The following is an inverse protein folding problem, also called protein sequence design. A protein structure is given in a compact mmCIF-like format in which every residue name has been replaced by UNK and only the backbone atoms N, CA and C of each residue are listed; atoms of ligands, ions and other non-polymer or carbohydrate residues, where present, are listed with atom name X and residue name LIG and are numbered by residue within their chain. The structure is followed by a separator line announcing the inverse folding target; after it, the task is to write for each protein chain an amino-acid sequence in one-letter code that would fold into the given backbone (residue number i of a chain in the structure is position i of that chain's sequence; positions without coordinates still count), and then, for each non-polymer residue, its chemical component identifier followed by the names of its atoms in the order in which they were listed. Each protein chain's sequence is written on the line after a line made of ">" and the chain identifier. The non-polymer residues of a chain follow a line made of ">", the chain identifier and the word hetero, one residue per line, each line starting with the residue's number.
data_IF_658638066778
#
_entry.id   IF_658638066778
#
_cell.length_a   1.000
_cell.length_b   1.000
_cell.length_c   1.000
_cell.angle_alpha   90.00
_cell.angle_beta   90.00
_cell.angle_gamma   90.00
#
_symmetry.space_group_name_H-M   'P 1'
#
loop_
_entity.id
_entity.type
_entity.pdbx_description
1 polymer ?
#
# COMPACT_ATOMS: atom_id res chain seq x y z
N UNK A 1 11.62 -4.47 6.49
CA UNK A 1 13.29 -4.94 7.09
C UNK A 1 14.23 -4.21 5.71
N UNK A 2 14.01 -4.60 4.23
CA UNK A 2 15.06 -3.80 3.23
C UNK A 2 14.92 -2.56 3.30
N UNK A 3 13.66 -1.96 3.02
CA UNK A 3 14.25 -0.33 2.56
C UNK A 3 14.71 0.31 3.45
N UNK A 4 14.49 0.29 4.81
CA UNK A 4 14.97 0.45 5.81
C UNK A 4 16.14 0.21 6.52
N UNK A 5 16.88 -0.82 6.24
CA UNK A 5 17.86 -2.02 6.78
C UNK A 5 17.69 -2.36 8.02
N UNK A 6 16.80 -2.41 8.50
CA UNK A 6 16.27 -3.02 9.72
C UNK A 6 16.58 -4.39 9.96
N UNK A 7 17.45 -4.66 11.41
CA UNK A 7 17.81 -5.91 11.33
C UNK A 7 16.49 -6.76 12.07
N UNK A 8 16.64 -8.24 11.92
CA UNK A 8 15.22 -8.89 11.97
C UNK A 8 15.83 -9.25 13.79
N UNK A 9 16.99 -9.19 13.71
CA UNK A 9 17.64 -9.90 15.46
C UNK A 9 17.67 -8.46 16.62
N UNK A 10 17.37 -7.58 16.22
CA UNK A 10 17.07 -6.33 16.71
C UNK A 10 15.66 -5.87 17.22
N UNK A 11 15.06 -6.48 18.62
CA UNK A 11 13.62 -6.55 19.43
C UNK A 11 12.90 -5.45 18.97
N UNK A 12 14.02 -3.93 18.66
CA UNK A 12 13.24 -2.33 18.38
C UNK A 12 12.91 -2.35 16.70
N UNK A 13 13.88 -2.90 16.32
CA UNK A 13 14.06 -2.93 14.76
C UNK A 13 12.52 -3.79 14.26
N UNK A 14 12.43 -5.27 14.86
CA UNK A 14 11.04 -5.17 14.88
C UNK A 14 10.06 -5.02 15.43
N UNK A 15 10.02 -4.31 16.22
CA UNK A 15 8.66 -3.45 16.54
C UNK A 15 8.29 -2.46 16.06
N UNK A 16 9.40 -1.49 15.21
CA UNK A 16 9.50 -0.43 14.23
C UNK A 16 8.66 -0.75 13.19
N UNK A 17 8.58 -2.26 12.67
CA UNK A 17 8.26 -2.66 11.40
C UNK A 17 6.70 -3.36 11.83
N UNK A 18 6.45 -4.24 12.79
CA UNK A 18 5.17 -4.30 13.40
C UNK A 18 4.21 -3.12 13.65
N UNK A 19 4.91 -2.21 14.30
CA UNK A 19 4.10 -1.27 14.19
C UNK A 19 3.15 -0.39 12.67
N UNK A 20 3.80 -0.51 11.86
CA UNK A 20 3.92 -0.08 10.62
C UNK A 20 3.42 -1.44 9.76
N UNK A 21 3.11 -1.92 9.61
CA UNK A 21 2.54 -3.10 8.80
C UNK A 21 1.59 -4.32 10.01
N UNK A 22 0.25 -3.40 9.65
CA UNK A 22 -0.91 -3.66 10.56
C UNK A 22 -2.12 -4.35 9.56
N UNK A 23 -2.48 -5.73 10.08
CA UNK A 23 -3.26 -6.21 9.27
C UNK A 23 -5.03 -5.68 9.49
N UNK A 24 -4.87 -4.95 10.16
CA UNK A 24 -6.35 -4.83 10.42
C UNK A 24 -6.80 -3.19 9.51
N UNK A 25 -6.09 -2.50 9.75
CA UNK A 25 -6.03 -1.09 8.65
C UNK A 25 -5.77 -1.74 7.24
N UNK A 26 -4.95 -2.47 6.97
CA UNK A 26 -4.79 -3.26 5.35
C UNK A 26 -6.63 -4.01 4.93
N UNK A 27 -6.86 -4.69 6.15
CA UNK A 27 -8.42 -5.30 5.54
C UNK A 27 -9.41 -4.16 5.66
N UNK A 28 -8.94 -2.84 6.82
CA UNK A 28 -10.05 -1.56 6.90
C UNK A 28 -10.00 -1.12 5.51
N UNK A 29 -9.04 -0.65 4.62
CA UNK A 29 -8.48 -0.14 3.71
C UNK A 29 -9.70 -0.71 2.45
N UNK A 30 -9.48 -1.98 2.09
CA UNK A 30 -10.26 -3.14 1.36
C UNK A 30 -11.94 -2.12 1.26
N UNK A 31 -12.63 -2.01 2.78
CA UNK A 31 -13.98 -1.73 3.09
C UNK A 31 -14.12 -0.46 2.85
N UNK A 32 -13.56 0.13 3.47
CA UNK A 32 -13.59 1.98 3.10
C UNK A 32 -13.29 2.11 1.45
N UNK A 33 -12.72 1.33 0.55
CA UNK A 33 -12.85 1.76 -0.83
C UNK A 33 -14.24 0.81 -1.36
N UNK A 34 -14.56 -0.16 -0.60
CA UNK A 34 -15.73 -0.36 -1.13
C UNK A 34 -16.97 0.38 -1.35
N UNK A 35 -17.51 0.88 0.12
CA UNK A 35 -17.54 2.05 0.68
C UNK A 35 -17.88 3.51 -0.18
N UNK A 36 -16.69 3.67 -0.91
CA UNK A 36 -16.43 5.10 -1.95
C UNK A 36 -15.50 5.95 -0.51
N UNK A 37 -15.04 5.44 0.08
CA UNK A 37 -14.73 6.67 1.19
C UNK A 37 -13.16 6.96 0.98
N UNK A 38 -12.75 5.86 0.37
CA UNK A 38 -11.58 6.43 -0.73
C UNK A 38 -11.42 6.04 -1.74
N UNK A 39 -11.27 7.46 -2.76
CA UNK A 39 -11.90 8.08 -3.86
C UNK A 39 -10.25 7.83 -5.03
N UNK A 40 -9.45 7.43 -4.67
CA UNK A 40 -7.94 7.54 -5.47
C UNK A 40 -7.07 6.42 -5.10
N UNK A 41 -7.00 5.82 -6.02
CA UNK A 41 -5.54 4.95 -5.98
C UNK A 41 -4.76 4.92 -6.82
N UNK A 42 -3.53 5.10 -5.61
CA UNK A 42 -1.88 5.38 -6.73
C UNK A 42 -1.21 3.98 -6.67
N UNK A 43 0.08 4.71 -7.44
CA UNK A 43 0.90 3.37 -7.90
C UNK A 43 2.10 3.42 -7.01
N UNK A 44 2.35 4.31 -5.94
CA UNK A 44 3.54 4.23 -5.44
C UNK A 44 4.85 4.07 -6.25
N UNK A 45 4.71 4.39 -7.57
CA UNK A 45 6.48 3.71 -8.65
C UNK A 45 7.24 3.96 -7.94
N UNK A 46 8.12 2.37 -7.36
CA UNK A 46 9.84 2.58 -7.26
C UNK A 46 9.82 3.02 -5.92
N UNK A 47 8.15 3.12 -5.11
CA UNK A 47 8.39 4.01 -3.91
C UNK A 47 7.93 3.04 -2.75
N UNK A 48 7.12 1.83 -3.26
CA UNK A 48 6.81 0.67 -2.54
C UNK A 48 5.82 0.27 -3.55
N UNK A 49 5.04 0.93 -4.24
CA UNK A 49 4.12 -0.28 -5.17
C UNK A 49 4.34 -0.22 -6.59
N UNK A 50 3.70 -0.64 -7.60
CA UNK A 50 3.87 -1.11 -8.81
C UNK A 50 3.07 -0.88 -10.06
N UNK A 51 3.63 0.17 -10.95
CA UNK A 51 2.98 0.95 -11.76
C UNK A 51 2.43 0.48 -12.87
N UNK A 52 2.74 -0.95 -13.28
CA UNK A 52 2.11 -1.89 -14.49
C UNK A 52 1.06 -2.22 -13.53
N UNK A 53 0.39 -2.30 -12.19
CA UNK A 53 -0.61 -3.40 -11.75
C UNK A 53 -1.65 -2.47 -11.18
N UNK A 54 -1.53 -1.23 -11.30
CA UNK A 54 -2.84 -0.37 -10.71
C UNK A 54 -4.14 -0.74 -10.71
N UNK A 55 -4.22 -0.45 -12.76
CA UNK A 55 -6.09 -0.97 -13.05
C UNK A 55 -6.39 -2.86 -12.41
N UNK A 56 -5.32 -3.60 -12.49
CA UNK A 56 -5.67 -4.99 -12.53
C UNK A 56 -5.78 -5.21 -11.12
N UNK A 57 -5.14 -4.17 -9.70
CA UNK A 57 -5.26 -4.14 -8.29
C UNK A 57 -6.97 -3.64 -8.36
N UNK A 58 -7.21 -2.25 -8.84
CA UNK A 58 -8.48 -1.60 -8.00
C UNK A 58 -9.53 -2.89 -8.71
N UNK A 59 -9.30 -3.69 -10.49
CA UNK A 59 -10.20 -4.56 -10.63
C UNK A 59 -10.81 -5.53 -10.05
N UNK A 60 -9.57 -6.14 -9.22
CA UNK A 60 -9.59 -7.58 -8.76
C UNK A 60 -10.34 -7.64 -7.33
N UNK A 61 -10.23 -6.21 -6.52
CA UNK A 61 -11.05 -6.05 -5.53
C UNK A 61 -12.34 -5.53 -5.92
N UNK A 62 -12.66 -5.66 -7.05
CA UNK A 62 -14.02 -5.06 -7.46
C UNK A 62 -14.80 -3.49 -7.00
N UNK A 63 -13.38 -3.14 -6.95
CA UNK A 63 -13.32 -1.31 -6.82
C UNK A 63 -14.18 -0.42 -8.49
N UNK A 64 -14.73 0.69 -8.27
CA UNK A 64 -14.80 1.65 -9.59
C UNK A 64 -14.33 3.14 -9.01
N UNK A 65 -12.99 3.06 -8.10
CA UNK A 65 -12.65 4.49 -7.55
C UNK A 65 -11.52 4.92 -8.76
N UNK A 66 -11.79 6.04 -8.73
CA UNK A 66 -10.29 6.92 -9.69
C UNK A 66 -8.90 6.49 -9.47
N UNK A 67 -8.31 6.21 -10.40
CA UNK A 67 -7.52 5.69 -10.53
C UNK A 67 -5.69 6.78 -10.81
N UNK A 68 -4.94 7.68 -10.30
CA UNK A 68 -3.99 8.25 -10.32
C UNK A 68 -2.83 7.65 -10.28
N UNK A 69 -2.08 7.77 -11.57
CA UNK A 69 -1.13 7.02 -12.07
C UNK A 69 0.13 8.46 -11.32
N UNK A 70 0.39 8.41 -10.04
CA UNK A 70 1.56 8.78 -9.45
C UNK A 70 3.08 8.40 -9.79
N UNK A 71 3.61 8.53 -10.69
CA UNK A 71 4.78 7.87 -10.81
C UNK A 71 5.96 9.58 -10.48
N UNK A 72 6.24 9.24 -9.63
CA UNK A 72 7.73 9.40 -8.38
C UNK A 72 8.83 9.76 -9.90
N UNK A 73 8.74 10.54 -10.21
CA UNK A 73 10.06 10.36 -11.76
C UNK A 73 11.40 11.81 -10.87
N UNK A 74 12.26 10.98 -10.93
CA UNK A 74 13.47 12.17 -11.20
C UNK A 74 13.28 12.87 -12.24
#
# INVERSE_FOLDING_TARGET
>A
MVSHHLDKNILEDVSSAESRIRAETIAAEDILRDLGAISIISSDSQAMGRIGEVMQRTRAEGDTTMMEIIVIGN
#
